data_IF_981198132021
#
_entry.id   IF_981198132021
#
_cell.length_a   1.000
_cell.length_b   1.000
_cell.length_c   1.000
_cell.angle_alpha   90.00
_cell.angle_beta   90.00
_cell.angle_gamma   90.00
#
_symmetry.space_group_name_H-M   'P 1'
#
loop_
_entity.id
_entity.type
_entity.pdbx_description
1 polymer ?
#
# COMPACT_ATOMS: atom_id res chain seq x y z
N UNK A 1 0.12 -56.27 33.02
CA UNK A 1 0.43 -54.55 33.47
C UNK A 1 1.82 -54.45 33.10
N UNK A 2 1.67 -53.26 32.26
CA UNK A 2 2.14 -52.12 32.29
C UNK A 2 1.63 -51.16 31.22
N UNK A 3 1.10 -50.09 32.36
CA UNK A 3 0.71 -49.00 31.37
C UNK A 3 1.37 -48.00 30.73
N UNK A 4 1.04 -47.41 29.72
CA UNK A 4 2.10 -46.22 29.07
C UNK A 4 1.21 -44.65 29.80
N UNK A 5 1.94 -44.26 30.54
CA UNK A 5 1.11 -42.76 30.81
C UNK A 5 1.30 -41.92 29.82
N UNK A 6 0.50 -41.61 28.92
CA UNK A 6 0.28 -40.67 27.91
C UNK A 6 0.26 -39.42 29.10
N UNK A 7 1.52 -38.94 28.19
CA UNK A 7 2.07 -37.74 28.87
C UNK A 7 0.54 -36.50 28.49
N UNK A 8 0.50 -35.66 29.24
CA UNK A 8 -1.05 -34.20 29.15
C UNK A 8 -0.89 -34.01 27.46
N UNK A 9 -2.13 -33.95 27.14
CA UNK A 9 -3.01 -33.81 26.04
C UNK A 9 -2.22 -32.04 26.37
N UNK A 10 -1.76 -31.58 25.44
CA UNK A 10 -1.13 -29.59 25.43
C UNK A 10 -3.05 -29.34 25.32
N UNK A 11 -3.78 -28.49 25.88
CA UNK A 11 -4.92 -27.97 26.00
C UNK A 11 -5.31 -27.31 24.51
N UNK A 12 -5.85 -27.84 23.56
CA UNK A 12 -6.16 -27.25 22.17
C UNK A 12 -6.92 -25.88 22.59
N UNK A 13 -6.23 -24.90 22.29
CA UNK A 13 -6.81 -23.08 22.82
C UNK A 13 -8.14 -23.20 22.70
N UNK A 14 -8.89 -23.14 23.00
CA UNK A 14 -10.58 -22.37 23.05
C UNK A 14 -10.12 -21.06 22.27
N UNK A 15 -10.43 -21.25 21.18
CA UNK A 15 -9.87 -20.09 20.18
C UNK A 15 -11.23 -18.83 19.91
N UNK A 16 -12.03 -18.86 20.85
CA UNK A 16 -13.43 -18.54 20.45
C UNK A 16 -13.26 -17.00 20.85
N UNK A 17 -12.74 -16.38 22.14
CA UNK A 17 -12.89 -15.30 22.18
C UNK A 17 -11.50 -14.09 21.80
N UNK A 18 -10.38 -14.51 20.98
CA UNK A 18 -9.39 -13.10 20.73
C UNK A 18 -9.80 -13.18 18.93
N UNK A 19 -10.04 -11.25 19.05
CA UNK A 19 -9.99 -10.58 17.80
C UNK A 19 -8.98 -11.10 16.79
N UNK A 20 -9.67 -11.95 15.68
CA UNK A 20 -8.61 -12.39 14.61
C UNK A 20 -6.94 -11.46 14.66
N UNK A 21 -6.99 -10.20 14.37
CA UNK A 21 -5.68 -9.11 14.20
C UNK A 21 -5.40 -9.29 15.43
N UNK A 22 -5.13 -10.22 16.29
CA UNK A 22 -4.28 -10.11 17.80
C UNK A 22 -3.53 -11.53 17.84
N UNK A 23 -3.88 -12.46 17.08
CA UNK A 23 -3.44 -13.61 16.82
C UNK A 23 -3.00 -14.61 15.69
N UNK A 24 -4.21 -14.22 14.35
CA UNK A 24 -3.65 -14.60 13.29
C UNK A 24 -2.15 -14.70 12.41
N UNK A 25 -1.44 -15.33 11.88
CA UNK A 25 -0.61 -15.06 10.99
C UNK A 25 -0.41 -13.87 9.77
N UNK A 26 -0.10 -13.02 9.33
CA UNK A 26 0.39 -11.94 8.85
C UNK A 26 1.04 -12.67 7.42
N UNK A 27 0.82 -12.81 6.13
CA UNK A 27 2.02 -12.46 5.19
C UNK A 27 1.63 -11.06 4.29
N UNK A 28 2.92 -10.10 4.62
CA UNK A 28 3.09 -9.53 2.86
C UNK A 28 3.34 -10.22 1.87
N UNK A 29 2.37 -9.24 0.75
CA UNK A 29 2.87 -9.75 -0.51
C UNK A 29 3.24 -8.67 -0.98
N UNK A 30 4.20 -8.25 -1.72
CA UNK A 30 4.80 -7.27 -3.10
C UNK A 30 4.43 -7.90 -4.37
N UNK A 31 3.29 -7.15 -4.97
CA UNK A 31 2.54 -7.73 -5.91
C UNK A 31 3.48 -7.63 -7.01
N UNK A 32 4.44 -6.49 -7.70
CA UNK A 32 5.53 -6.59 -7.97
C UNK A 32 6.23 -7.75 -8.48
N UNK A 33 6.37 -8.33 -7.54
CA UNK A 33 7.61 -9.45 -7.42
C UNK A 33 7.18 -11.00 -6.96
N UNK A 34 5.82 -11.23 -6.62
CA UNK A 34 5.01 -12.01 -6.18
C UNK A 34 4.55 -13.11 -7.62
N UNK A 35 4.08 -12.93 -8.49
CA UNK A 35 3.93 -14.11 -9.69
C UNK A 35 3.51 -13.21 -10.61
N UNK A 36 4.12 -12.96 -12.14
CA UNK A 36 3.28 -13.13 -13.12
C UNK A 36 2.86 -14.17 -13.77
N UNK A 37 1.55 -13.47 -14.81
CA UNK A 37 0.46 -14.52 -15.07
C UNK A 37 0.80 -13.94 -16.58
N UNK A 38 0.86 -13.10 -17.41
CA UNK A 38 0.50 -12.48 -18.60
C UNK A 38 1.98 -12.37 -19.18
N UNK A 39 3.16 -12.63 -18.99
CA UNK A 39 4.26 -12.66 -19.06
C UNK A 39 5.25 -11.50 -19.27
N UNK A 40 4.87 -10.41 -18.91
CA UNK A 40 5.40 -9.16 -18.87
C UNK A 40 6.71 -8.80 -18.22
N UNK A 41 6.99 -9.92 -17.33
CA UNK A 41 7.52 -9.77 -15.77
C UNK A 41 7.81 -9.18 -14.81
N UNK A 42 6.42 -8.63 -14.45
CA UNK A 42 5.61 -8.00 -12.97
C UNK A 42 4.74 -9.16 -12.81
N UNK A 43 5.13 -8.93 -11.52
CA UNK A 43 3.67 -9.70 -10.59
C UNK A 43 2.22 -8.94 -10.93
N UNK A 44 1.37 -9.96 -10.64
CA UNK A 44 -0.13 -9.30 -11.28
C UNK A 44 -1.30 -9.93 -10.05
N UNK A 45 -2.35 -9.20 -9.66
CA UNK A 45 -3.39 -9.60 -8.72
C UNK A 45 -3.77 -11.44 -9.22
N UNK A 46 -3.84 -11.88 -10.11
CA UNK A 46 -4.53 -12.48 -10.91
C UNK A 46 -3.37 -14.29 -10.33
N UNK A 47 -2.15 -13.13 -10.34
CA UNK A 47 -0.98 -14.23 -9.61
C UNK A 47 -0.84 -14.35 -8.57
N UNK A 48 -1.37 -13.34 -7.65
CA UNK A 48 -1.60 -13.59 -6.08
C UNK A 48 -2.70 -14.26 -6.00
N UNK A 49 -3.81 -14.49 -7.01
CA UNK A 49 -5.18 -15.33 -6.28
C UNK A 49 -4.74 -16.52 -6.81
N UNK A 50 -3.88 -17.03 -7.87
CA UNK A 50 -3.51 -18.43 -7.79
C UNK A 50 -2.27 -19.08 -7.22
N UNK A 51 -2.08 -17.97 -5.93
CA UNK A 51 -1.50 -18.45 -4.98
C UNK A 51 -2.04 -18.83 -3.71
N UNK A 52 -2.91 -18.18 -3.78
CA UNK A 52 -4.11 -18.62 -2.17
C UNK A 52 -4.14 -20.31 -1.57
N UNK A 53 -4.33 -20.83 -1.96
CA UNK A 53 -4.06 -22.36 -1.90
C UNK A 53 -2.41 -22.31 -1.49
N UNK A 54 -1.41 -22.16 -1.78
CA UNK A 54 0.21 -22.15 -0.76
C UNK A 54 -0.29 -21.22 -0.03
N UNK A 55 -0.67 -20.00 0.15
CA UNK A 55 -0.66 -19.80 0.98
C UNK A 55 -1.38 -20.01 2.32
N UNK A 56 -2.23 -20.72 1.67
CA UNK A 56 -3.28 -21.64 3.09
C UNK A 56 -2.69 -22.34 3.80
N UNK A 57 -1.61 -23.28 2.59
CA UNK A 57 -1.07 -24.57 3.33
C UNK A 57 0.00 -23.67 3.95
N UNK A 58 0.74 -22.93 3.96
CA UNK A 58 1.32 -22.38 5.02
C UNK A 58 1.44 -21.83 6.38
N UNK A 59 0.02 -21.36 6.49
CA UNK A 59 -1.61 -21.85 7.97
C UNK A 59 -1.10 -19.85 7.89
N UNK A 60 -1.13 -19.42 6.86
CA UNK A 60 -1.49 -18.14 6.89
C UNK A 60 -2.94 -17.34 6.95
N UNK A 61 -3.34 -16.85 7.90
CA UNK A 61 -4.75 -16.51 8.39
C UNK A 61 -5.36 -14.81 7.41
N UNK A 62 -4.11 -13.85 7.35
CA UNK A 62 -4.34 -12.46 6.57
C UNK A 62 -3.15 -12.54 5.92
N UNK A 63 -3.59 -11.65 4.65
CA UNK A 63 -2.53 -11.05 3.18
C UNK A 63 -2.78 -9.62 3.72
N UNK A 64 -1.21 -9.29 3.55
CA UNK A 64 -1.00 -7.81 3.03
C UNK A 64 -0.43 -7.26 1.99
N UNK A 65 -1.66 -6.79 1.13
CA UNK A 65 -1.15 -6.61 -0.51
C UNK A 65 -0.51 -5.16 0.01
N UNK A 66 0.94 -4.84 -0.64
CA UNK A 66 1.51 -3.31 -1.04
C UNK A 66 0.88 -2.78 -2.13
N UNK A 67 1.35 -1.46 -2.16
CA UNK A 67 0.40 -0.67 -2.77
C UNK A 67 -0.47 -1.75 -4.20
N UNK A 68 -1.57 -1.31 -4.87
CA UNK A 68 -2.15 -1.59 -5.87
C UNK A 68 -2.73 -0.82 -6.63
N UNK A 69 -2.94 0.74 -6.21
CA UNK A 69 -3.38 1.33 -6.48
C UNK A 69 -3.01 2.46 -7.81
N UNK A 70 -3.64 3.12 -8.91
CA UNK A 70 -3.40 3.43 -9.83
C UNK A 70 -1.65 4.39 -9.15
N UNK A 71 -0.97 4.60 -9.98
CA UNK A 71 0.50 5.33 -9.91
C UNK A 71 1.69 5.20 -10.65
N UNK A 72 1.99 6.47 -10.86
CA UNK A 72 2.89 6.67 -11.66
C UNK A 72 4.47 5.77 -11.73
N UNK A 73 4.35 4.72 -10.96
CA UNK A 73 5.68 3.92 -10.06
C UNK A 73 6.78 4.56 -10.15
N UNK A 74 6.67 5.88 -9.97
CA UNK A 74 7.98 6.40 -8.94
C UNK A 74 8.46 5.72 -7.49
N UNK A 75 7.81 5.67 -7.17
CA UNK A 75 8.53 4.86 -5.69
C UNK A 75 7.18 3.39 -5.73
N UNK A 76 6.94 2.82 -6.93
CA UNK A 76 6.50 1.32 -6.91
C UNK A 76 5.37 1.48 -6.24
N UNK A 77 4.44 1.94 -6.56
CA UNK A 77 3.10 2.09 -5.96
C UNK A 77 2.62 3.29 -4.90
N UNK A 78 4.05 3.55 -4.20
CA UNK A 78 3.16 4.31 -2.63
C UNK A 78 3.25 5.70 -3.34
N UNK A 79 3.31 6.42 -4.61
CA UNK A 79 3.09 7.03 -5.26
C UNK A 79 1.70 7.33 -6.08
N UNK A 80 0.49 7.23 -4.91
CA UNK A 80 -0.82 6.88 -5.58
C UNK A 80 -1.45 8.13 -6.56
N UNK A 81 -1.37 7.83 -7.80
CA UNK A 81 -2.31 8.75 -8.44
C UNK A 81 -4.02 8.63 -8.38
N UNK A 82 -4.22 7.64 -8.64
CA UNK A 82 -5.77 7.21 -8.73
C UNK A 82 -6.28 6.57 -7.17
N UNK A 83 -6.82 6.67 -5.47
CA UNK A 83 -7.01 5.55 -4.45
C UNK A 83 -7.91 4.96 -4.46
N UNK A 84 -8.79 5.02 -6.05
CA UNK A 84 -10.22 4.04 -6.23
C UNK A 84 -9.63 3.47 -7.22
N UNK A 85 -8.66 3.13 -7.76
CA UNK A 85 -8.42 2.64 -9.43
C UNK A 85 -7.28 1.65 -8.83
N UNK A 86 -7.32 0.74 -9.44
CA UNK A 86 -5.97 -0.44 -9.68
C UNK A 86 -5.21 -0.44 -10.65
N UNK A 87 -4.26 -0.53 -10.87
CA UNK A 87 -3.19 -0.05 -11.24
C UNK A 87 -3.07 -0.76 -12.58
N UNK A 88 -3.26 -0.47 -14.06
CA UNK A 88 -3.54 -1.19 -15.13
C UNK A 88 -2.63 -2.47 -14.64
N UNK A 89 -1.31 -1.79 -14.18
CA UNK A 89 0.06 -3.77 -14.81
C UNK A 89 -0.14 -4.38 -13.48
N UNK A 90 -1.20 -4.17 -12.39
CA UNK A 90 -2.12 -5.35 -11.55
C UNK A 90 -3.07 -5.89 -12.09
N UNK A 91 -3.81 -5.07 -13.31
CA UNK A 91 -5.18 -5.60 -13.26
C UNK A 91 -6.37 -4.82 -13.16
N UNK A 92 -7.13 -5.19 -13.32
CA UNK A 92 -8.75 -4.60 -13.58
C UNK A 92 -8.99 -4.20 -11.73
N UNK A 93 -10.04 -3.64 -11.44
CA UNK A 93 -10.68 -3.77 -10.15
C UNK A 93 -12.14 -4.87 -10.51
N UNK A 94 -12.03 -5.73 -11.18
CA UNK A 94 -12.68 -6.98 -11.29
C UNK A 94 -11.62 -8.16 -11.16
N UNK A 95 -10.46 -7.83 -11.45
CA UNK A 95 -9.78 -9.04 -10.70
C UNK A 95 -9.24 -8.48 -9.46
N UNK A 96 -9.33 -7.45 -8.92
CA UNK A 96 -9.15 -7.85 -7.34
C UNK A 96 -10.16 -8.14 -6.45
N UNK A 97 -11.48 -7.75 -7.40
CA UNK A 97 -12.84 -8.27 -6.77
C UNK A 97 -12.81 -9.89 -6.75
N UNK A 98 -12.11 -10.36 -8.03
CA UNK A 98 -11.87 -12.03 -7.70
C UNK A 98 -10.98 -12.64 -6.85
N UNK A 99 -9.84 -11.65 -6.56
CA UNK A 99 -9.23 -11.99 -5.57
C UNK A 99 -9.39 -11.98 -4.24
N UNK A 100 -10.32 -11.07 -4.06
CA UNK A 100 -11.17 -10.70 -2.13
C UNK A 100 -12.05 -11.99 -2.41
N UNK A 101 -12.86 -12.43 -3.25
CA UNK A 101 -13.73 -13.22 -2.84
C UNK A 101 -13.55 -14.64 -2.92
N UNK A 102 -12.18 -14.84 -3.62
CA UNK A 102 -11.22 -16.23 -3.38
C UNK A 102 -10.62 -16.23 -1.65
N UNK A 103 -10.44 -14.99 -1.65
CA UNK A 103 -9.52 -14.83 -0.57
C UNK A 103 -10.22 -15.30 0.72
N UNK A 104 -11.41 -14.69 0.88
CA UNK A 104 -12.45 -15.06 1.98
C UNK A 104 -12.89 -16.37 2.05
N UNK A 105 -13.77 -16.81 0.52
CA UNK A 105 -13.77 -18.34 0.45
C UNK A 105 -12.94 -19.26 0.91
N UNK A 106 -11.33 -18.94 1.16
CA UNK A 106 -10.55 -19.51 1.46
C UNK A 106 -10.31 -19.56 2.81
N UNK A 107 -10.77 -18.55 3.72
CA UNK A 107 -11.23 -17.95 4.85
C UNK A 107 -10.14 -17.03 5.26
N UNK A 108 -9.18 -16.51 4.31
CA UNK A 108 -8.03 -15.03 4.66
C UNK A 108 -8.49 -14.37 4.17
N UNK A 109 -8.21 -13.17 5.45
CA UNK A 109 -8.24 -11.59 5.69
C UNK A 109 -7.44 -11.05 5.00
N UNK A 110 -7.88 -10.46 4.18
CA UNK A 110 -7.15 -9.26 3.03
C UNK A 110 -7.12 -7.85 3.86
N UNK A 111 -6.28 -7.25 3.36
CA UNK A 111 -5.58 -5.42 3.96
C UNK A 111 -4.93 -5.05 2.71
N UNK A 112 -5.28 -4.00 2.49
CA UNK A 112 -4.71 -3.03 1.60
C UNK A 112 -3.95 -2.25 2.43
N UNK A 113 -2.85 -2.10 1.88
CA UNK A 113 -1.84 -0.73 1.62
C UNK A 113 -2.64 0.68 1.96
N UNK A 114 -2.13 1.47 2.27
CA UNK A 114 -2.75 2.82 2.60
C UNK A 114 -1.72 4.21 2.85
N UNK A 115 -1.44 4.94 1.60
CA UNK A 115 -0.21 6.29 1.77
C UNK A 115 -1.23 6.98 2.09
N UNK A 116 -1.71 7.67 3.46
CA UNK A 116 -2.04 8.91 3.92
C UNK A 116 -1.01 10.28 3.88
N UNK A 117 -0.10 9.92 4.20
CA UNK A 117 0.96 11.19 3.99
C UNK A 117 1.16 11.91 2.83
N UNK A 118 1.64 11.33 1.86
CA UNK A 118 1.55 12.07 0.39
C UNK A 118 0.67 11.22 -0.92
N UNK A 119 0.49 12.30 -1.93
CA UNK A 119 0.12 11.38 -2.96
C UNK A 119 1.10 11.40 -4.23
N UNK A 120 0.91 11.16 -5.41
CA UNK A 120 1.67 11.22 -6.18
C UNK A 120 1.46 12.66 -7.13
N UNK A 121 2.85 13.38 -7.78
CA UNK A 121 2.21 14.75 -8.25
C UNK A 121 1.18 14.54 -8.94
N UNK A 122 0.70 13.87 -9.73
CA UNK A 122 0.32 13.21 -11.39
C UNK A 122 -1.19 13.14 -10.80
N UNK A 123 -1.28 12.93 -9.00
CA UNK A 123 -2.75 12.94 -8.42
C UNK A 123 -3.64 13.92 -9.11
N UNK A 124 -5.03 14.12 -8.91
CA UNK A 124 -5.44 15.49 -9.35
C UNK A 124 -5.71 16.72 -8.52
N UNK A 125 -5.84 16.14 -7.07
CA UNK A 125 -5.97 16.55 -5.38
C UNK A 125 -4.49 17.71 -5.89
N UNK A 126 -2.79 16.77 -6.22
CA UNK A 126 -1.82 17.90 -6.21
C UNK A 126 -2.36 18.91 -7.64
N UNK A 127 -2.61 18.33 -8.91
CA UNK A 127 -2.85 19.49 -10.05
C UNK A 127 -3.82 20.39 -9.29
N UNK A 128 -4.61 20.36 -8.83
CA UNK A 128 -5.54 21.25 -9.06
C UNK A 128 -4.86 22.11 -7.66
N UNK A 129 -4.47 21.50 -6.66
CA UNK A 129 -3.46 22.69 -5.54
C UNK A 129 -3.00 23.55 -6.06
N UNK A 130 -1.62 23.24 -7.01
CA UNK A 130 -0.93 23.37 -8.14
C UNK A 130 -1.15 24.30 -8.71
N UNK A 131 -1.97 24.15 -9.48
CA UNK A 131 -2.96 25.42 -10.60
C UNK A 131 -2.99 26.60 -10.25
N UNK A 132 -3.04 26.96 -8.64
CA UNK A 132 -3.04 28.38 -8.12
C UNK A 132 -3.09 28.56 -6.83
N UNK A 133 -2.79 30.07 -6.07
CA UNK A 133 -2.59 30.34 -4.41
C UNK A 133 -4.08 30.23 -4.55
N UNK A 134 -4.74 30.50 -5.09
CA UNK A 134 -6.77 30.16 -4.64
C UNK A 134 -7.60 28.91 -5.03
N UNK A 135 -6.79 28.13 -4.96
CA UNK A 135 -7.36 26.93 -5.69
C UNK A 135 -7.86 26.27 -3.91
N UNK A 136 -9.22 25.90 -4.19
CA UNK A 136 -10.29 24.98 -3.32
C UNK A 136 -9.34 24.13 -2.78
N UNK A 137 -8.39 23.20 -3.37
CA UNK A 137 -7.68 22.45 -2.87
C UNK A 137 -5.84 22.94 -2.35
N UNK A 138 -6.32 23.91 -2.34
CA UNK A 138 -4.14 24.57 -1.87
C UNK A 138 -4.01 24.33 -0.78
N UNK A 139 -4.65 24.18 0.44
CA UNK A 139 -4.39 23.94 1.43
C UNK A 139 -4.33 22.11 1.91
N UNK A 140 -4.68 21.32 1.11
CA UNK A 140 -4.59 19.83 0.79
C UNK A 140 -2.85 19.58 1.01
N UNK A 141 -1.99 20.56 -0.15
CA UNK A 141 -0.90 20.25 0.22
C UNK A 141 0.02 21.17 1.18
N UNK A 142 1.52 20.99 1.43
CA UNK A 142 2.01 21.75 2.77
C UNK A 142 2.53 22.87 1.78
N UNK A 143 2.79 23.70 1.43
CA UNK A 143 3.00 25.00 0.45
C UNK A 143 4.03 26.08 1.25
N UNK A 144 5.04 26.51 0.72
CA UNK A 144 5.71 27.63 1.79
C UNK A 144 6.35 28.49 1.11
N UNK A 145 6.26 30.00 1.17
CA UNK A 145 7.17 30.98 0.53
C UNK A 145 8.53 30.69 0.63
N UNK A 146 8.97 31.12 -0.51
CA UNK A 146 10.60 31.12 -0.26
C UNK A 146 11.40 31.92 0.67
N UNK A 147 12.45 31.80 1.24
CA UNK A 147 13.19 32.44 2.20
C UNK A 147 13.65 33.98 1.68
N UNK A 148 14.10 34.80 2.12
CA UNK A 148 14.46 36.24 1.35
C UNK A 148 15.87 35.88 0.65
N UNK A 149 16.72 34.75 0.43
CA UNK A 149 17.47 34.48 -0.11
C UNK A 149 17.38 33.49 -1.17
N UNK A 150 15.79 32.90 -1.36
CA UNK A 150 15.00 32.51 -2.21
C UNK A 150 15.21 30.53 -1.87
N UNK A 151 15.74 30.55 -0.86
CA UNK A 151 16.18 29.16 -0.18
C UNK A 151 14.68 28.95 0.24
N UNK A 152 14.46 27.12 0.46
CA UNK A 152 13.46 26.61 1.13
C UNK A 152 12.96 27.57 3.01
N UNK A 153 11.63 27.21 3.59
CA UNK A 153 11.33 28.00 4.80
C UNK A 153 12.40 27.03 6.14
N UNK A 154 12.69 25.73 5.59
CA UNK A 154 13.47 24.72 6.69
C UNK A 154 14.70 24.24 5.79
N UNK A 155 15.69 23.46 7.02
CA UNK A 155 16.56 22.88 6.20
C UNK A 155 16.23 21.31 6.05
N UNK A 156 14.66 20.51 6.45
CA UNK A 156 14.30 19.35 6.35
C UNK A 156 14.49 18.40 4.91
N UNK A 157 14.83 17.50 5.34
CA UNK A 157 15.79 16.54 4.22
C UNK A 157 14.66 15.69 3.67
N UNK A 158 14.26 15.12 2.17
CA UNK A 158 13.66 14.01 1.83
C UNK A 158 14.41 12.91 2.16
N UNK A 159 13.33 11.73 2.70
CA UNK A 159 14.24 10.58 2.84
C UNK A 159 14.51 9.98 1.60
N UNK A 160 14.18 10.07 0.62
CA UNK A 160 14.53 9.76 -0.95
C UNK A 160 16.13 10.75 -0.89
N UNK A 161 16.47 11.29 -0.45
CA UNK A 161 17.77 12.40 -0.43
C UNK A 161 17.56 13.61 -1.22
N UNK A 162 18.31 14.68 -0.62
CA UNK A 162 17.91 16.37 -1.11
C UNK A 162 17.38 16.75 -0.21
N UNK A 163 17.11 17.75 -0.43
CA UNK A 163 16.10 18.83 0.30
C UNK A 163 14.25 18.21 0.23
N UNK A 164 13.73 18.40 1.01
CA UNK A 164 12.21 18.00 1.28
C UNK A 164 11.49 19.12 1.04
N UNK A 165 11.74 20.20 0.40
CA UNK A 165 10.66 21.46 -0.52
C UNK A 165 11.01 21.48 -1.85
N UNK A 166 10.62 21.14 -3.19
CA UNK A 166 11.06 21.38 -4.26
C UNK A 166 10.23 22.98 -4.98
N UNK A 167 10.51 24.12 -5.27
CA UNK A 167 9.96 24.95 -5.91
C UNK A 167 9.08 24.72 -6.93
N UNK A 168 7.95 25.28 -7.13
CA UNK A 168 7.22 25.23 -7.91
C UNK A 168 6.78 27.12 -8.83
N UNK A 169 7.72 26.99 -10.30
CA UNK A 169 7.79 28.60 -10.45
C UNK A 169 6.47 29.30 -10.78
N UNK A 170 5.36 28.07 -11.11
CA UNK A 170 4.25 28.72 -11.68
C UNK A 170 3.22 29.70 -10.20
N UNK A 171 3.51 29.12 -9.09
CA UNK A 171 3.07 29.38 -7.42
C UNK A 171 4.20 30.42 -7.14
N UNK A 172 4.97 30.16 -7.36
CA UNK A 172 6.36 31.04 -6.69
C UNK A 172 6.68 30.41 -5.12
N UNK A 173 6.19 29.59 -4.77
CA UNK A 173 6.48 28.57 -3.43
C UNK A 173 6.93 27.24 -3.93
N UNK A 174 7.58 26.41 -2.21
CA UNK A 174 8.25 25.59 -1.98
C UNK A 174 6.89 24.72 -2.08
N UNK A 175 6.88 23.56 -2.33
CA UNK A 175 5.49 22.25 -1.67
C UNK A 175 6.90 21.27 -0.94
N UNK A 176 5.80 20.45 0.15
CA UNK A 176 7.16 19.77 0.72
C UNK A 176 6.79 18.29 0.07
N UNK A 177 7.66 17.47 0.04
CA UNK A 177 7.93 15.86 -0.20
C UNK A 177 9.13 15.28 0.85
N UNK A 178 8.61 14.18 1.09
CA UNK A 178 9.22 13.24 1.50
C UNK A 178 9.69 11.77 1.81
#
# INVERSE_FOLDING_TARGET
MSGGKGGPAVPYRDVHETAWWRADVLYQIYPRSFQDTNGDGIGDLEGIRRRLDHLVSLGVDAIWISPIFASPMADFGYDVSDYRAIDPIFGTMEDFDRLLDEAHRNGLKVILDYVPNHTSDEHPWFIESRASRRSAKRDWYVWRDARADGGPSTNWQSEFGGSAWTFDDATGQFYYHA
#
